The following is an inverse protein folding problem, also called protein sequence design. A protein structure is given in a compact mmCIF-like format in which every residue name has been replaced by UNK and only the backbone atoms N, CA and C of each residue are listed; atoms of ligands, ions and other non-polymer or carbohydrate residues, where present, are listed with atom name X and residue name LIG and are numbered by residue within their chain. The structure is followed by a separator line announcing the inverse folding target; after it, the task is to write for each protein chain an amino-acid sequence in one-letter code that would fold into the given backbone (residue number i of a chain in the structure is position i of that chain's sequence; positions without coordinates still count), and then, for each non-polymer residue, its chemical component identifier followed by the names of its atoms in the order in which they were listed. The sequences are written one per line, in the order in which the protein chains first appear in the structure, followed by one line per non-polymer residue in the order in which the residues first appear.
data_IF_091994973605
#
_entry.id   IF_091994973605
#
_cell.length_a   1.000
_cell.length_b   1.000
_cell.length_c   1.000
_cell.angle_alpha   90.00
_cell.angle_beta   90.00
_cell.angle_gamma   90.00
#
_symmetry.space_group_name_H-M   'P 1'
#
loop_
_entity.id
_entity.type
_entity.pdbx_description
1 polymer ?
#
# COMPACT_ATOMS: atom_id res chain seq x y z
N UNK A 1 30.83 -19.45 31.26
CA UNK A 1 29.85 -18.63 32.41
C UNK A 1 28.63 -18.39 31.82
N UNK A 2 28.06 -19.12 31.61
CA UNK A 2 26.86 -18.91 30.86
C UNK A 2 25.95 -18.38 31.60
N UNK A 3 25.56 -16.79 31.07
CA UNK A 3 24.67 -16.28 31.68
C UNK A 3 23.19 -16.94 31.17
N UNK A 4 22.48 -17.51 32.24
CA UNK A 4 20.88 -18.08 31.56
C UNK A 4 20.28 -17.08 32.22
N UNK A 5 19.73 -16.73 29.98
CA UNK A 5 18.86 -15.26 29.99
C UNK A 5 17.97 -15.74 30.98
N UNK A 6 17.24 -15.35 32.12
CA UNK A 6 15.83 -15.23 32.49
C UNK A 6 15.39 -15.10 31.21
N UNK A 7 14.21 -15.96 31.08
CA UNK A 7 13.12 -15.56 30.15
C UNK A 7 12.22 -13.96 30.15
N UNK A 8 12.34 -13.12 29.40
CA UNK A 8 11.41 -11.89 29.78
C UNK A 8 10.32 -12.20 30.21
N UNK A 9 9.76 -11.12 31.28
CA UNK A 9 8.46 -11.09 31.60
C UNK A 9 7.56 -10.74 30.30
N UNK A 10 6.64 -11.33 30.33
CA UNK A 10 5.44 -11.04 29.34
C UNK A 10 5.26 -9.02 29.34
N UNK A 11 5.09 -8.73 29.95
CA UNK A 11 5.52 -7.18 30.07
C UNK A 11 6.60 -6.78 29.57
N UNK A 12 7.91 -7.09 29.92
CA UNK A 12 9.06 -7.03 29.17
C UNK A 12 9.38 -7.03 27.71
N UNK A 13 8.62 -8.15 27.05
CA UNK A 13 8.60 -8.50 25.96
C UNK A 13 7.61 -7.77 25.11
N UNK A 14 6.62 -7.03 25.77
CA UNK A 14 5.31 -6.25 25.02
C UNK A 14 6.07 -5.03 25.21
N UNK A 15 6.97 -4.14 26.30
CA UNK A 15 7.55 -2.84 26.23
C UNK A 15 8.51 -3.24 24.82
N UNK A 16 9.39 -4.18 24.43
CA UNK A 16 10.41 -4.88 23.74
C UNK A 16 9.52 -4.45 22.22
N UNK A 17 8.56 -4.92 21.97
CA UNK A 17 7.65 -5.11 20.94
C UNK A 17 7.72 -3.85 20.69
N UNK A 18 7.18 -2.56 21.56
CA UNK A 18 6.58 -1.74 21.43
C UNK A 18 7.34 -0.74 21.05
N UNK A 19 8.56 -0.28 21.91
CA UNK A 19 10.03 -0.24 21.51
C UNK A 19 10.35 -0.10 19.83
N UNK A 20 10.41 -1.38 19.27
CA UNK A 20 10.69 -2.02 18.26
C UNK A 20 10.06 -1.73 17.41
N UNK A 21 8.23 -1.54 17.44
CA UNK A 21 7.23 -0.90 16.52
C UNK A 21 7.29 0.61 16.29
N UNK A 22 7.71 1.21 17.68
CA UNK A 22 7.98 2.97 17.14
C UNK A 22 9.33 2.86 16.37
N UNK A 23 10.32 2.81 16.58
CA UNK A 23 11.79 2.65 15.84
C UNK A 23 11.38 2.16 14.00
N UNK A 24 10.61 1.39 14.04
CA UNK A 24 9.82 0.70 12.59
C UNK A 24 9.66 2.00 11.97
N UNK A 25 7.96 2.28 12.77
CA UNK A 25 7.57 3.46 12.40
C UNK A 25 8.11 4.44 11.95
N UNK A 26 9.09 4.97 12.42
CA UNK A 26 9.84 6.61 12.48
C UNK A 26 11.08 6.46 11.50
N UNK A 27 12.06 5.19 11.88
CA UNK A 27 12.86 5.46 11.07
C UNK A 27 12.68 4.83 9.67
N UNK A 28 11.83 4.05 9.19
CA UNK A 28 11.16 3.34 7.96
C UNK A 28 10.01 3.49 6.99
N UNK A 29 8.59 3.49 8.38
CA UNK A 29 7.28 3.70 7.71
C UNK A 29 7.19 5.33 7.34
N UNK A 30 7.63 6.19 8.40
CA UNK A 30 7.19 7.32 7.69
C UNK A 30 7.98 8.17 7.21
N UNK A 31 9.50 8.09 6.69
CA UNK A 31 10.38 8.52 6.09
C UNK A 31 9.49 8.60 4.25
N UNK A 32 9.18 6.63 4.42
CA UNK A 32 8.65 6.18 2.98
C UNK A 32 7.58 6.94 2.38
N UNK A 33 6.65 7.33 3.58
CA UNK A 33 5.72 7.58 3.52
C UNK A 33 5.55 9.51 2.81
N UNK A 34 6.08 9.51 3.43
CA UNK A 34 6.66 11.01 3.32
C UNK A 34 7.31 10.96 1.73
N UNK A 35 8.42 10.30 1.66
CA UNK A 35 8.48 10.30 0.07
C UNK A 35 7.45 10.46 -1.12
N UNK A 36 6.62 9.15 -0.60
CA UNK A 36 5.45 9.09 -1.38
C UNK A 36 5.05 9.87 -1.68
N UNK A 37 4.67 10.98 -0.51
CA UNK A 37 3.21 12.09 -0.44
C UNK A 37 4.04 12.83 -1.50
N UNK A 38 5.32 13.56 -1.23
CA UNK A 38 6.05 14.67 -1.99
C UNK A 38 5.79 14.33 -3.91
N UNK A 39 6.26 12.58 -3.68
CA UNK A 39 6.24 12.52 -5.40
C UNK A 39 4.94 12.45 -5.64
N UNK A 40 3.92 12.37 -5.45
CA UNK A 40 2.40 12.61 -5.39
C UNK A 40 2.04 13.82 -5.79
N UNK A 41 2.35 14.91 -4.63
CA UNK A 41 2.49 16.14 -4.69
C UNK A 41 2.74 16.66 -6.38
N UNK A 42 3.76 16.53 -6.16
CA UNK A 42 4.97 17.00 -7.45
C UNK A 42 4.23 16.63 -8.67
N UNK A 43 3.56 15.40 -8.95
CA UNK A 43 2.93 14.67 -9.83
C UNK A 43 1.69 15.53 -9.82
N UNK A 44 0.96 15.82 -9.34
CA UNK A 44 -0.19 16.42 -9.36
C UNK A 44 -0.30 17.95 -9.19
N UNK A 45 0.60 18.92 -9.10
CA UNK A 45 1.50 20.53 -8.93
C UNK A 45 1.79 20.15 -10.85
N UNK A 46 2.38 19.07 -11.30
CA UNK A 46 2.74 19.74 -12.80
C UNK A 46 1.66 19.00 -13.68
N UNK A 47 0.79 18.51 -12.72
CA UNK A 47 -0.85 17.49 -13.77
C UNK A 47 -0.42 17.09 -14.36
N UNK A 48 0.66 16.02 -14.36
CA UNK A 48 0.81 14.55 -14.84
C UNK A 48 0.08 13.53 -14.53
N UNK A 49 -0.32 13.63 -13.13
CA UNK A 49 -1.04 12.64 -12.45
C UNK A 49 -2.59 12.70 -13.51
N UNK A 50 -3.09 13.84 -13.69
CA UNK A 50 -4.19 14.26 -14.74
C UNK A 50 -4.17 13.45 -15.66
N UNK A 51 -2.73 13.20 -16.30
CA UNK A 51 -2.67 12.72 -17.64
C UNK A 51 -2.42 10.67 -17.72
N UNK A 52 -1.81 10.24 -16.00
CA UNK A 52 -1.94 9.35 -15.91
C UNK A 52 -3.23 8.87 -15.86
N UNK A 53 -4.04 9.34 -15.27
CA UNK A 53 -5.65 9.33 -14.82
C UNK A 53 -6.12 9.12 -16.03
N UNK A 54 -6.26 9.62 -16.89
CA UNK A 54 -6.57 9.60 -18.53
C UNK A 54 -6.58 8.36 -18.99
N UNK A 55 -5.20 8.30 -19.18
CA UNK A 55 -4.93 7.28 -19.59
C UNK A 55 -4.80 5.33 -19.31
N UNK A 56 -5.33 5.64 -17.71
CA UNK A 56 -5.37 4.35 -17.04
C UNK A 56 -6.81 4.44 -16.42
N UNK A 57 -7.58 5.45 -16.88
CA UNK A 57 -9.30 5.49 -16.96
C UNK A 57 -10.16 4.46 -17.62
N UNK A 58 -9.81 3.80 -18.22
CA UNK A 58 -10.31 2.45 -19.46
C UNK A 58 -9.91 1.36 -18.22
N UNK A 59 -8.98 1.13 -17.75
CA UNK A 59 -8.37 0.09 -16.90
C UNK A 59 -9.07 0.20 -15.26
N UNK A 60 -8.79 1.40 -15.05
CA UNK A 60 -10.08 1.95 -13.57
C UNK A 60 -11.75 1.52 -13.91
N UNK A 61 -12.05 2.01 -14.54
CA UNK A 61 -13.14 2.12 -15.35
C UNK A 61 -14.08 0.29 -15.39
N UNK A 62 -13.04 -0.85 -15.49
CA UNK A 62 -13.02 -2.02 -15.46
C UNK A 62 -13.95 -2.53 -13.70
N UNK A 63 -13.19 -1.54 -12.42
CA UNK A 63 -13.22 -1.98 -12.04
C UNK A 63 -14.24 -1.21 -11.14
N UNK A 64 -15.10 0.04 -11.63
CA UNK A 64 -16.01 0.78 -11.25
C UNK A 64 -15.54 2.04 -10.50
N UNK A 65 -13.98 2.06 -10.90
CA UNK A 65 -13.34 3.31 -10.04
C UNK A 65 -13.26 4.39 -11.23
N UNK A 66 -13.34 5.92 -10.60
CA UNK A 66 -12.90 6.83 -11.75
C UNK A 66 -11.27 7.17 -11.96
N UNK A 67 -11.26 7.46 -12.76
CA UNK A 67 -9.30 7.66 -13.15
C UNK A 67 -8.46 8.22 -12.17
N UNK A 68 -9.02 9.13 -11.33
CA UNK A 68 -8.65 10.04 -10.27
C UNK A 68 -8.07 8.84 -8.72
N UNK A 69 -8.73 7.71 -9.36
CA UNK A 69 -8.53 7.01 -7.82
C UNK A 69 -7.10 5.87 -7.90
N UNK A 70 -6.27 6.25 -9.20
CA UNK A 70 -4.96 5.63 -9.32
C UNK A 70 -4.13 6.37 -8.76
N UNK A 71 -4.65 7.57 -7.86
CA UNK A 71 -3.28 8.12 -6.97
C UNK A 71 -3.50 7.50 -5.82
N UNK A 72 -4.34 6.93 -5.46
CA UNK A 72 -4.35 5.89 -4.74
C UNK A 72 -3.54 4.80 -4.35
N UNK A 73 -3.63 4.13 -5.60
CA UNK A 73 -2.51 2.69 -5.82
C UNK A 73 -1.60 3.66 -6.30
N UNK A 74 -1.04 4.08 -6.74
CA UNK A 74 0.40 4.53 -7.11
C UNK A 74 1.01 5.00 -5.44
N UNK A 75 0.06 5.65 -4.65
CA UNK A 75 0.66 5.79 -3.07
C UNK A 75 0.77 4.51 -2.97
N UNK A 76 0.07 3.74 -2.73
CA UNK A 76 0.23 2.42 -2.13
C UNK A 76 1.12 1.81 -2.59
N UNK A 77 1.54 1.59 -3.80
CA UNK A 77 2.91 1.27 -4.57
C UNK A 77 4.41 1.34 -3.42
N UNK A 78 4.12 3.12 -3.16
CA UNK A 78 5.66 3.27 -2.30
C UNK A 78 4.77 3.01 -0.87
N UNK A 79 4.10 3.00 -0.50
CA UNK A 79 3.66 2.61 0.94
C UNK A 79 1.61 2.26 1.17
N UNK A 80 1.46 1.51 2.00
CA UNK A 80 0.25 1.06 2.39
C UNK A 80 -0.56 2.39 3.13
N UNK A 81 0.10 2.58 3.92
CA UNK A 81 -0.88 3.66 4.60
C UNK A 81 -0.82 4.89 3.97
N UNK A 82 -0.11 5.16 3.04
CA UNK A 82 0.03 6.25 2.11
C UNK A 82 -0.89 5.94 0.94
N UNK A 83 -0.99 5.12 0.32
CA UNK A 83 -2.79 4.16 -0.64
C UNK A 83 -3.92 4.55 0.20
N UNK A 84 -3.88 4.06 1.45
CA UNK A 84 -5.01 4.50 2.43
C UNK A 84 -5.58 5.89 2.38
N UNK A 85 -4.44 6.62 2.68
CA UNK A 85 -4.44 7.92 3.26
C UNK A 85 -4.75 9.11 1.68
N UNK A 86 -4.42 8.33 0.65
CA UNK A 86 -4.62 9.26 -0.44
C UNK A 86 -6.61 8.96 -0.67
N UNK A 87 -6.85 7.73 -0.66
CA UNK A 87 -8.18 7.31 -1.27
C UNK A 87 -8.85 7.95 0.03
N UNK A 88 -8.65 7.92 1.46
CA UNK A 88 -9.73 8.71 2.39
C UNK A 88 -9.39 10.38 2.22
N UNK A 89 -8.07 11.34 1.55
CA UNK A 89 -8.55 12.73 1.21
C UNK A 89 -9.24 12.41 -0.35
N UNK A 90 -9.27 11.71 -1.51
CA UNK A 90 -10.21 12.00 -2.51
C UNK A 90 -11.17 11.49 -1.71
N UNK A 91 -11.56 10.61 -0.83
CA UNK A 91 -13.12 10.68 -0.43
C UNK A 91 -13.56 12.51 -0.18
N UNK A 92 -12.55 12.85 1.40
CA UNK A 92 -12.84 13.74 1.81
C UNK A 92 -13.18 15.35 0.72
N UNK A 93 -12.40 14.57 -0.13
CA UNK A 93 -12.70 15.93 -1.26
C UNK A 93 -14.34 15.75 -2.55
N UNK A 94 -14.49 14.34 -1.87
CA UNK A 94 -15.99 14.47 -2.57
C UNK A 94 -15.43 13.61 -4.49
N UNK A 95 -13.98 13.77 -4.56
CA UNK A 95 -13.71 12.72 -6.04
C UNK A 95 -14.11 11.39 -6.56
N UNK A 96 -14.33 10.74 -5.25
CA UNK A 96 -14.69 9.59 -4.74
C UNK A 96 -15.96 8.81 -3.90
N UNK A 97 -16.30 8.20 -4.22
CA UNK A 97 -17.99 7.68 -3.58
C UNK A 97 -17.12 6.87 -2.64
N UNK A 98 -18.00 6.42 -0.97
CA UNK A 98 -17.78 5.94 0.05
C UNK A 98 -17.87 4.23 -0.90
N UNK A 99 -18.09 3.77 -1.73
CA UNK A 99 -18.36 2.45 -2.64
C UNK A 99 -17.23 2.46 -2.96
N UNK A 100 -16.60 3.35 -3.66
CA UNK A 100 -15.06 3.50 -4.35
C UNK A 100 -14.01 3.50 -3.58
N UNK A 101 -13.98 4.28 -2.41
CA UNK A 101 -13.00 3.85 -1.12
C UNK A 101 -13.29 2.83 -0.61
N UNK A 102 -14.48 2.05 -0.29
CA UNK A 102 -14.20 0.48 -0.16
C UNK A 102 -13.81 -0.42 -0.89
N UNK A 103 -14.04 0.04 -2.20
CA UNK A 103 -13.17 -1.04 -3.70
C UNK A 103 -11.69 -0.75 -3.35
N UNK A 104 -11.12 0.34 -3.38
CA UNK A 104 -9.88 0.68 -3.05
C UNK A 104 -9.10 0.38 -2.04
N UNK A 105 -9.37 0.20 -0.55
CA UNK A 105 -8.94 -0.29 0.40
C UNK A 105 -8.03 -1.25 0.16
N UNK A 106 -8.93 -2.92 -0.12
CA UNK A 106 -8.21 -4.13 0.09
C UNK A 106 -7.00 -3.78 -1.12
N UNK A 107 -7.27 -3.31 -2.12
CA UNK A 107 -6.44 -2.90 -3.09
C UNK A 107 -5.01 -2.54 -2.51
N UNK A 108 -5.09 -1.27 -1.95
CA UNK A 108 -4.17 -0.45 -1.44
C UNK A 108 -3.63 -1.09 -0.58
N UNK A 109 -4.14 -2.29 0.41
CA UNK A 109 -3.76 -3.15 1.51
C UNK A 109 -2.96 -4.77 1.04
N UNK A 110 -3.13 -5.11 -0.22
CA UNK A 110 -2.59 -5.91 -0.73
C UNK A 110 -1.42 -5.76 -1.37
N UNK A 111 -1.97 -4.32 -2.36
CA UNK A 111 -0.41 -4.16 -3.26
C UNK A 111 0.71 -3.44 -2.63
N UNK A 112 0.53 -3.24 -1.62
CA UNK A 112 1.08 -1.68 -0.80
C UNK A 112 2.57 -1.77 -0.26
N UNK A 113 3.29 -1.33 -0.63
CA UNK A 113 4.83 -0.97 -0.15
C UNK A 113 5.67 -2.30 -0.86
N UNK A 114 5.01 -2.52 -2.34
CA UNK A 114 5.87 -3.16 -3.17
C UNK A 114 7.12 -3.12 -3.55
N UNK A 115 7.62 -2.10 -3.39
CA UNK A 115 8.83 -2.05 -3.60
C UNK A 115 9.89 -2.43 -2.28
N UNK A 116 9.41 -1.58 -1.30
CA UNK A 116 9.79 -1.93 -0.13
C UNK A 116 9.97 -3.09 0.25
N UNK A 117 8.62 -4.03 0.17
CA UNK A 117 8.80 -5.46 0.73
C UNK A 117 9.55 -6.11 -0.10
N UNK A 118 9.73 -6.24 -1.41
CA UNK A 118 10.81 -7.03 -2.37
C UNK A 118 11.97 -6.58 -1.84
N UNK A 119 12.34 -5.68 -2.08
CA UNK A 119 13.81 -5.33 -1.69
C UNK A 119 14.18 -5.58 0.06
N UNK A 120 13.22 -5.16 1.23
CA UNK A 120 13.62 -5.83 2.44
C UNK A 120 13.39 -7.48 2.61
N UNK A 121 12.69 -8.25 2.06
CA UNK A 121 12.12 -9.79 1.82
C UNK A 121 12.75 -10.37 0.89
N UNK A 122 12.29 -10.06 -0.64
CA UNK A 122 12.28 -11.34 -1.68
C UNK A 122 14.41 -11.25 -1.67
N UNK A 123 14.88 -10.00 -1.43
CA UNK A 123 16.26 -9.83 -1.82
C UNK A 123 17.17 -10.47 -1.03
N UNK A 124 16.75 -10.06 0.24
CA UNK A 124 17.41 -10.60 1.36
C UNK A 124 17.29 -12.03 1.87
N UNK A 125 16.26 -12.92 1.19
CA UNK A 125 15.96 -13.81 1.60
C UNK A 125 16.51 -15.39 0.86
N UNK A 126 17.32 -14.62 -0.25
CA UNK A 126 17.82 -15.44 -1.40
C UNK A 126 17.14 -15.97 -2.47
N UNK A 127 16.04 -15.47 -2.55
CA UNK A 127 15.15 -16.33 -3.27
C UNK A 127 15.36 -16.32 -4.80
N UNK A 128 14.82 -17.39 -5.54
CA UNK A 128 15.24 -18.01 -6.60
C UNK A 128 15.35 -16.58 -7.84
N UNK A 129 16.02 -16.53 -8.27
CA UNK A 129 15.90 -14.96 -9.68
C UNK A 129 14.92 -15.27 -10.05
N UNK A 130 14.87 -16.57 -10.79
CA UNK A 130 13.44 -17.08 -11.80
C UNK A 130 12.58 -15.90 -11.55
N UNK A 131 12.25 -16.37 -10.20
CA UNK A 131 10.95 -16.16 -9.60
C UNK A 131 10.66 -14.71 -9.19
N UNK A 132 11.27 -13.42 -9.25
CA UNK A 132 11.33 -12.34 -9.01
C UNK A 132 10.92 -11.76 -9.14
N UNK A 133 10.16 -11.45 -10.59
CA UNK A 133 9.64 -11.40 -11.58
C UNK A 133 8.33 -11.41 -11.05
N UNK A 134 7.67 -12.99 -11.07
CA UNK A 134 6.38 -13.31 -10.64
C UNK A 134 6.46 -12.93 -8.98
N UNK A 135 6.82 -12.67 -7.93
CA UNK A 135 7.02 -12.46 -6.60
C UNK A 135 6.40 -11.29 -7.03
N UNK A 136 6.91 -10.00 -7.63
CA UNK A 136 6.61 -8.72 -8.08
C UNK A 136 5.21 -8.19 -8.38
N UNK A 137 4.73 -9.16 -9.21
CA UNK A 137 3.88 -9.39 -10.32
C UNK A 137 2.25 -10.13 -8.90
N UNK A 138 2.73 -11.08 -8.45
CA UNK A 138 1.48 -11.69 -7.71
C UNK A 138 0.74 -10.36 -6.71
N UNK A 139 1.60 -9.36 -6.33
CA UNK A 139 0.48 -8.19 -5.11
C UNK A 139 -0.29 -7.66 -6.31
N UNK A 140 0.64 -6.94 -7.65
CA UNK A 140 -0.47 -6.89 -8.18
C UNK A 140 -1.95 -7.55 -8.74
N UNK A 141 -1.50 -8.44 -9.05
CA UNK A 141 -2.62 -9.68 -9.39
C UNK A 141 -3.80 -9.61 -8.68
N UNK A 142 -2.86 -9.68 -6.85
CA UNK A 142 -4.07 -9.46 -5.59
C UNK A 142 -5.02 -8.65 -5.47
N UNK A 143 -4.11 -7.69 -5.55
CA UNK A 143 -4.93 -6.00 -5.92
C UNK A 143 -6.11 -6.37 -6.96
N UNK A 144 -5.59 -6.14 -8.44
CA UNK A 144 -7.07 -6.70 -9.11
C UNK A 144 -8.21 -7.17 -8.60
N UNK A 145 -7.38 -8.40 -8.19
CA UNK A 145 -8.60 -9.67 -7.77
C UNK A 145 -9.62 -9.15 -6.37
N UNK A 146 -8.80 -8.60 -5.66
CA UNK A 146 -9.58 -7.76 -4.37
C UNK A 146 -10.19 -7.16 -4.66
N UNK A 147 -9.93 -6.18 -5.48
CA UNK A 147 -11.09 -4.56 -6.29
C UNK A 147 -12.14 -4.96 -6.56
N UNK A 148 -12.02 -6.88 -7.71
CA UNK A 148 -13.28 -7.38 -8.25
C UNK A 148 -14.26 -8.08 -7.39
N UNK A 149 -13.75 -8.62 -6.16
CA UNK A 149 -14.34 -8.89 -5.09
C UNK A 149 -14.93 -8.59 -4.51
N UNK A 150 -14.29 -7.17 -4.28
CA UNK A 150 -14.90 -6.33 -3.31
C UNK A 150 -16.63 -5.68 -4.31
N UNK A 151 -15.73 -5.33 -5.37
CA UNK A 151 -16.94 -4.80 -6.45
C UNK A 151 -18.25 -5.67 -6.56
N UNK A 152 -17.85 -7.32 -6.32
CA UNK A 152 -19.21 -8.08 -6.25
C UNK A 152 -20.02 -8.24 -4.70
N UNK A 153 -19.17 -8.01 -4.11
CA UNK A 153 -19.86 -8.39 -2.37
C UNK A 153 -20.53 -7.11 -2.45
N UNK A 154 -20.22 -5.57 -2.94
CA UNK A 154 -21.26 -4.82 -2.76
C UNK A 154 -22.51 -4.73 -3.88
N UNK A 155 -21.94 -5.38 -4.58
CA UNK A 155 -23.28 -5.55 -5.27
C UNK A 155 -24.73 -6.39 -4.78
N UNK A 156 -24.02 -6.98 -4.15
CA UNK A 156 -25.48 -7.71 -2.74
C UNK A 156 -25.71 -6.83 -1.96
N UNK A 157 -25.30 -5.93 -1.27
CA UNK A 157 -25.82 -5.14 -0.51
C UNK A 157 -25.94 -3.89 -0.73
#
# INVERSE_FOLDING_TARGET
MDLQKMKPSIVEEFVAGAKKGFYIGAEMIAPAMVLAYVLIEFLNITGLMTIVGKAVGPVMAVFGLPGEAIVALVAAFFAKAAGCAAAASLYAQGTITAQQATILFPACVTMGTLIGHFVRIVITSNANKKWHGLLLCVPVIDAAISMWLTRLVIQFF
#
